data_IF_580196449683
#
_entry.id   IF_580196449683
#
_cell.length_a   1.000
_cell.length_b   1.000
_cell.length_c   1.000
_cell.angle_alpha   90.00
_cell.angle_beta   90.00
_cell.angle_gamma   90.00
#
_symmetry.space_group_name_H-M   'P 1'
#
loop_
_entity.id
_entity.type
_entity.pdbx_description
1 polymer ?
#
# COMPACT_ATOMS: atom_id res chain seq x y z
N UNK A 1 22.57 -7.21 15.22
CA UNK A 1 21.98 -6.55 16.44
C UNK A 1 21.99 -5.37 16.87
N UNK A 2 22.57 -4.26 16.21
CA UNK A 2 22.82 -2.87 16.06
C UNK A 2 21.45 -2.18 15.01
N UNK A 3 21.19 -3.27 13.79
CA UNK A 3 19.86 -3.07 12.79
C UNK A 3 18.80 -3.38 13.26
N UNK A 4 18.70 -4.41 13.83
CA UNK A 4 17.55 -4.90 14.94
C UNK A 4 17.16 -3.89 15.74
N UNK A 5 17.99 -3.44 16.62
CA UNK A 5 17.37 -2.10 17.31
C UNK A 5 17.33 -0.38 16.61
N UNK A 6 17.79 -0.53 15.93
CA UNK A 6 17.62 0.50 14.72
C UNK A 6 16.61 0.47 13.91
N UNK A 7 15.88 -0.60 13.63
CA UNK A 7 14.99 -1.04 13.01
C UNK A 7 13.46 -0.89 14.36
N UNK A 8 13.84 -1.51 15.33
CA UNK A 8 12.63 -1.37 16.28
C UNK A 8 12.94 0.15 16.71
N UNK A 9 13.53 1.02 17.00
CA UNK A 9 13.65 2.28 16.93
C UNK A 9 13.08 3.37 15.85
N UNK A 10 13.28 2.89 15.04
CA UNK A 10 12.41 3.66 14.00
C UNK A 10 10.51 3.20 13.72
N UNK A 11 10.68 2.15 13.74
CA UNK A 11 8.99 2.21 14.12
C UNK A 11 8.19 2.64 15.29
N UNK A 12 9.14 2.29 16.02
CA UNK A 12 8.84 3.06 17.76
C UNK A 12 8.88 4.43 17.76
N UNK A 13 9.38 5.44 17.21
CA UNK A 13 9.25 6.52 16.70
C UNK A 13 8.18 7.07 16.22
N UNK A 14 7.61 6.68 15.27
CA UNK A 14 6.14 6.82 15.07
C UNK A 14 4.91 6.60 16.04
N UNK A 15 5.18 5.43 16.83
CA UNK A 15 4.47 4.59 17.75
C UNK A 15 4.17 6.04 18.78
N UNK A 16 5.49 6.34 19.06
CA UNK A 16 5.55 6.70 20.14
C UNK A 16 5.08 8.98 19.93
N UNK A 17 5.18 8.75 18.68
CA UNK A 17 4.82 10.53 17.78
C UNK A 17 3.17 10.30 17.73
N UNK A 18 3.06 9.43 17.23
CA UNK A 18 1.16 8.84 17.24
C UNK A 18 0.05 9.00 18.48
N UNK A 19 0.99 8.33 19.69
CA UNK A 19 0.67 7.89 20.63
C UNK A 19 0.85 9.05 22.18
N UNK A 20 1.79 10.39 21.62
CA UNK A 20 2.32 11.53 22.38
C UNK A 20 1.40 12.14 23.71
N UNK A 21 -0.26 12.41 22.84
CA UNK A 21 -1.20 12.83 23.85
C UNK A 21 -1.86 11.77 24.77
N UNK A 22 -1.29 10.47 24.80
CA UNK A 22 -1.58 9.68 25.91
C UNK A 22 -1.40 9.90 27.05
N UNK A 23 -1.98 9.21 28.28
CA UNK A 23 -0.87 9.43 29.23
C UNK A 23 0.24 8.31 29.45
N UNK A 24 0.99 8.44 30.37
CA UNK A 24 2.13 7.43 30.55
C UNK A 24 1.05 6.35 31.54
N UNK A 25 1.00 5.50 30.82
CA UNK A 25 0.73 3.94 31.63
C UNK A 25 -0.20 3.09 30.85
N UNK A 26 -0.99 3.89 30.20
CA UNK A 26 -2.36 3.99 29.09
C UNK A 26 -1.68 3.56 27.89
N UNK A 27 -0.38 3.90 27.39
CA UNK A 27 0.25 3.03 26.46
C UNK A 27 0.59 1.68 26.27
N UNK A 28 0.24 0.78 25.51
CA UNK A 28 0.73 -0.82 24.64
C UNK A 28 2.05 -0.83 24.72
N UNK A 29 2.69 0.24 23.63
CA UNK A 29 3.95 -0.27 23.31
C UNK A 29 4.66 1.15 23.21
N UNK A 30 6.13 2.04 23.86
CA UNK A 30 6.49 3.02 23.55
C UNK A 30 7.78 2.80 22.87
N UNK A 31 8.10 4.25 22.37
CA UNK A 31 9.42 4.44 21.91
C UNK A 31 10.59 3.08 21.86
N UNK A 32 10.98 2.83 23.52
CA UNK A 32 11.94 2.19 24.24
C UNK A 32 11.66 0.96 23.61
N UNK A 33 10.34 0.83 24.08
CA UNK A 33 9.43 -0.99 23.85
C UNK A 33 9.80 -1.60 22.44
N UNK A 34 9.25 -0.86 21.39
CA UNK A 34 9.83 -0.66 20.06
C UNK A 34 11.15 -1.38 19.80
N UNK A 35 11.72 -0.74 20.37
CA UNK A 35 13.82 -0.99 20.16
C UNK A 35 13.74 -2.45 20.87
N UNK A 36 13.11 -2.54 21.93
CA UNK A 36 13.59 -3.57 22.76
C UNK A 36 12.49 -5.53 22.03
N UNK A 37 11.80 -4.94 21.44
CA UNK A 37 11.37 -5.79 20.42
C UNK A 37 11.60 -6.14 19.25
N UNK A 38 12.59 -5.21 18.36
CA UNK A 38 13.33 -5.23 17.87
C UNK A 38 14.71 -6.31 17.85
N UNK A 39 15.19 -5.73 19.10
CA UNK A 39 16.79 -6.35 20.11
C UNK A 39 16.57 -8.04 20.31
N UNK A 40 15.02 -8.39 20.92
CA UNK A 40 14.55 -9.68 20.88
C UNK A 40 14.42 -10.19 19.80
N UNK A 41 13.80 -9.73 18.59
CA UNK A 41 13.78 -10.50 17.27
C UNK A 41 15.52 -10.50 17.10
N UNK A 42 16.18 -9.96 16.88
CA UNK A 42 17.52 -9.92 16.70
C UNK A 42 18.11 -11.05 17.42
N UNK A 43 18.25 -11.32 18.58
CA UNK A 43 18.43 -11.84 19.52
C UNK A 43 18.04 -13.54 19.58
N UNK A 44 16.84 -13.18 18.97
CA UNK A 44 15.89 -14.81 18.99
C UNK A 44 16.52 -15.36 17.45
N UNK A 45 16.86 -14.51 16.49
CA UNK A 45 17.94 -15.44 15.51
C UNK A 45 19.06 -15.82 14.99
N UNK A 46 19.88 -15.51 16.43
CA UNK A 46 20.81 -15.79 17.07
C UNK A 46 20.91 -17.39 18.25
N UNK A 47 20.11 -17.36 18.63
CA UNK A 47 19.52 -18.28 19.51
C UNK A 47 19.18 -19.52 18.32
N UNK A 48 19.20 -20.62 18.94
CA UNK A 48 18.82 -22.13 18.24
C UNK A 48 16.78 -21.88 18.34
N UNK A 49 16.44 -22.60 17.47
CA UNK A 49 15.47 -22.20 16.45
C UNK A 49 14.20 -22.37 17.68
N UNK A 50 14.30 -23.29 18.43
CA UNK A 50 13.36 -23.81 19.76
C UNK A 50 13.43 -22.50 20.56
N UNK A 51 14.46 -21.65 20.97
CA UNK A 51 14.63 -20.58 22.34
C UNK A 51 14.19 -19.45 21.34
N UNK A 52 14.65 -19.10 19.86
CA UNK A 52 14.13 -18.05 19.21
C UNK A 52 12.69 -18.12 19.19
N UNK A 53 11.53 -19.28 19.33
CA UNK A 53 10.07 -19.06 18.84
C UNK A 53 9.35 -19.01 20.26
N UNK A 54 10.40 -19.34 21.32
CA UNK A 54 9.79 -19.16 22.19
C UNK A 54 9.88 -17.73 23.03
N UNK A 55 11.03 -17.00 22.63
CA UNK A 55 11.18 -15.75 22.84
C UNK A 55 9.74 -15.03 21.75
N UNK A 56 9.73 -15.21 20.90
CA UNK A 56 8.94 -14.54 20.03
C UNK A 56 7.48 -15.00 20.55
N UNK A 57 6.83 -15.85 20.58
CA UNK A 57 5.85 -16.14 21.27
C UNK A 57 5.86 -15.32 23.03
N UNK A 58 6.97 -15.67 23.26
CA UNK A 58 6.76 -14.72 24.99
C UNK A 58 6.27 -13.08 24.68
N UNK A 59 7.20 -12.20 23.47
CA UNK A 59 6.68 -11.15 22.95
C UNK A 59 5.27 -11.08 22.22
N UNK A 60 4.69 -12.23 21.41
CA UNK A 60 3.44 -12.34 20.87
C UNK A 60 1.87 -11.66 22.49
N UNK A 61 2.78 -12.79 23.02
CA UNK A 61 1.62 -13.03 24.66
C UNK A 61 2.06 -11.59 25.28
N UNK A 62 2.54 -10.92 25.44
CA UNK A 62 2.78 -9.90 26.29
C UNK A 62 2.12 -8.82 25.27
N UNK A 63 2.22 -8.53 23.82
CA UNK A 63 1.49 -7.90 22.70
C UNK A 63 -0.08 -7.87 23.32
N UNK A 64 -0.27 -9.26 23.33
CA UNK A 64 -1.88 -9.51 23.18
C UNK A 64 -2.45 -9.27 24.56
N UNK A 65 -1.71 -8.95 25.47
CA UNK A 65 -2.26 -9.21 26.79
C UNK A 65 -2.40 -7.59 27.07
N UNK A 66 -1.56 -6.97 25.62
CA UNK A 66 -1.49 -5.19 26.24
C UNK A 66 -2.42 -4.99 25.17
N UNK A 67 -3.05 -5.59 24.31
CA UNK A 67 -4.33 -5.57 23.36
C UNK A 67 -5.63 -5.27 24.35
N UNK A 68 -5.74 -6.85 24.93
CA UNK A 68 -7.07 -6.93 25.39
C UNK A 68 -7.52 -6.29 26.69
N UNK A 69 -6.36 -5.73 27.58
CA UNK A 69 -6.28 -4.85 28.62
C UNK A 69 -6.93 -3.09 27.85
N UNK A 70 -5.99 -2.86 26.54
CA UNK A 70 -6.67 -1.99 25.95
C UNK A 70 -7.62 -1.92 24.80
N UNK A 71 -8.48 -2.86 24.86
CA UNK A 71 -9.76 -3.39 24.40
C UNK A 71 -10.86 -2.87 25.39
N UNK A 72 -10.70 -2.99 26.82
CA UNK A 72 -11.97 -3.09 27.46
C UNK A 72 -11.90 -0.72 27.63
N UNK A 73 -11.09 -0.28 27.50
CA UNK A 73 -10.75 1.25 27.81
C UNK A 73 -11.78 1.95 26.18
N UNK A 74 -12.02 1.07 25.27
CA UNK A 74 -13.06 2.07 24.28
C UNK A 74 -11.66 2.38 23.33
N UNK A 75 -10.44 2.25 23.25
CA UNK A 75 -9.28 2.82 22.46
C UNK A 75 -9.09 1.77 22.13
N UNK A 76 -9.40 0.91 20.86
CA UNK A 76 -8.91 -0.48 20.05
C UNK A 76 -8.15 0.18 19.02
N UNK A 77 -6.96 -0.33 19.17
CA UNK A 77 -5.52 -0.06 17.63
C UNK A 77 -4.95 -1.45 17.81
N UNK A 78 -5.79 -2.45 16.99
CA UNK A 78 -4.55 -3.37 16.55
C UNK A 78 -3.12 -3.08 16.21
N UNK A 79 -3.37 -1.88 15.44
CA UNK A 79 -2.37 -1.82 14.96
C UNK A 79 -1.17 -1.94 15.90
N UNK A 80 -1.42 -1.30 17.06
CA UNK A 80 -0.01 -1.31 17.68
C UNK A 80 0.83 -2.72 18.25
N UNK A 81 -0.25 -3.31 18.39
CA UNK A 81 0.44 -4.76 18.35
C UNK A 81 0.56 -5.31 17.13
N UNK A 82 0.05 -5.64 16.08
CA UNK A 82 0.66 -5.78 14.71
C UNK A 82 1.68 -5.43 13.99
N UNK A 83 2.13 -3.91 14.66
CA UNK A 83 3.20 -3.19 14.41
C UNK A 83 4.39 -3.54 15.41
N UNK A 84 4.36 -4.21 16.73
CA UNK A 84 5.47 -5.02 17.45
C UNK A 84 5.43 -6.07 17.01
N UNK A 85 4.28 -7.54 16.87
CA UNK A 85 4.91 -8.24 15.79
C UNK A 85 5.56 -7.94 14.67
N UNK A 86 5.19 -7.10 13.96
CA UNK A 86 6.20 -6.88 12.76
C UNK A 86 7.70 -6.22 12.83
N UNK A 87 7.56 -5.46 14.18
CA UNK A 87 9.09 -4.86 14.17
C UNK A 87 9.94 -6.12 14.83
N UNK A 88 9.62 -7.34 15.41
CA UNK A 88 10.23 -8.77 15.84
C UNK A 88 10.13 -8.83 15.03
N UNK A 89 9.62 -9.44 14.35
CA UNK A 89 10.16 -10.10 12.57
C UNK A 89 10.82 -9.65 12.01
N UNK A 90 10.78 -8.08 11.73
CA UNK A 90 11.81 -7.06 11.18
C UNK A 90 13.58 -7.75 11.78
N UNK A 91 13.20 -7.74 13.09
CA UNK A 91 14.56 -7.70 14.09
C UNK A 91 15.21 -9.03 13.44
N UNK A 92 14.20 -10.21 13.17
CA UNK A 92 14.70 -11.36 13.24
C UNK A 92 15.56 -11.40 11.43
N UNK A 93 14.98 -11.08 10.83
CA UNK A 93 15.35 -10.57 9.43
C UNK A 93 16.47 -9.83 9.19
N UNK A 94 16.72 -8.60 10.20
CA UNK A 94 17.98 -7.97 10.26
C UNK A 94 19.37 -8.86 10.25
N UNK A 95 19.17 -10.04 11.07
CA UNK A 95 20.29 -10.79 11.16
C UNK A 95 20.28 -11.81 10.10
N UNK A 96 19.40 -12.69 10.24
CA UNK A 96 19.18 -13.91 8.78
C UNK A 96 19.20 -13.34 7.50
N UNK A 97 18.55 -12.22 7.14
CA UNK A 97 18.58 -11.93 5.88
C UNK A 97 19.27 -10.20 5.06
N UNK A 98 20.16 -9.89 6.21
CA UNK A 98 20.32 -8.56 6.10
C UNK A 98 20.38 -7.27 6.49
N UNK A 99 20.91 -6.24 7.44
CA UNK A 99 20.23 -4.77 7.79
C UNK A 99 19.94 -4.07 6.57
N UNK A 100 20.53 -4.24 5.41
CA UNK A 100 19.87 -3.29 4.57
C UNK A 100 17.99 -3.47 4.30
N UNK A 101 17.88 -4.48 4.05
CA UNK A 101 16.39 -5.35 4.03
C UNK A 101 15.60 -4.75 5.24
N UNK A 102 15.96 -5.30 5.98
CA UNK A 102 15.41 -5.31 7.94
C UNK A 102 15.39 -3.52 7.94
N UNK A 103 16.47 -2.90 7.74
CA UNK A 103 15.83 -1.00 7.31
C UNK A 103 15.29 -0.49 6.72
N UNK A 104 15.02 -1.32 4.85
CA UNK A 104 14.43 -0.80 4.41
C UNK A 104 12.74 -1.29 4.74
N UNK A 105 12.76 -2.73 5.48
CA UNK A 105 11.07 -2.93 6.08
C UNK A 105 10.75 -1.91 7.09
N UNK A 106 11.58 -1.49 8.09
CA UNK A 106 11.22 -0.62 9.04
C UNK A 106 10.67 0.77 8.65
N UNK A 107 12.05 1.60 7.73
CA UNK A 107 11.15 2.64 6.71
C UNK A 107 9.78 2.76 6.28
N UNK A 108 9.35 1.40 5.35
CA UNK A 108 8.12 1.01 4.92
C UNK A 108 7.29 1.01 6.28
N UNK A 109 7.13 0.21 6.84
CA UNK A 109 6.58 -0.08 7.95
C UNK A 109 6.30 1.40 8.83
N UNK A 110 7.23 2.36 8.97
CA UNK A 110 7.52 4.14 9.54
C UNK A 110 6.20 4.32 8.25
N UNK A 111 6.57 4.14 7.41
CA UNK A 111 5.75 5.02 6.35
C UNK A 111 4.51 5.01 6.25
N UNK A 112 3.88 3.50 6.06
CA UNK A 112 2.53 3.10 6.31
C UNK A 112 1.83 3.87 7.70
N UNK A 113 2.62 3.49 8.93
CA UNK A 113 1.97 4.24 10.34
C UNK A 113 2.00 5.78 9.95
N UNK A 114 2.81 6.15 9.53
CA UNK A 114 2.79 7.10 9.39
C UNK A 114 1.77 8.10 8.37
N UNK A 115 0.85 7.70 7.64
CA UNK A 115 0.18 8.23 6.41
C UNK A 115 -1.05 7.74 6.65
N UNK A 116 -1.30 7.16 7.86
CA UNK A 116 -2.82 6.63 8.63
C UNK A 116 -3.54 8.01 8.28
N UNK A 117 -3.45 9.32 8.74
CA UNK A 117 -3.95 10.61 8.96
C UNK A 117 -4.66 10.64 7.38
N UNK A 118 -3.63 10.93 6.19
CA UNK A 118 -4.33 10.94 5.12
C UNK A 118 -4.93 9.80 4.03
N UNK A 119 -4.48 8.45 4.25
CA UNK A 119 -5.03 7.57 4.03
C UNK A 119 -6.51 7.37 4.53
N UNK A 120 -6.89 7.76 5.93
CA UNK A 120 -8.13 8.29 6.48
C UNK A 120 -9.33 9.10 5.67
N UNK A 121 -8.41 10.33 5.07
CA UNK A 121 -8.82 11.49 4.94
C UNK A 121 -9.22 10.93 3.01
N UNK A 122 -8.59 10.44 2.37
CA UNK A 122 -8.21 9.26 1.02
C UNK A 122 -9.81 8.59 1.04
N UNK A 123 -10.21 7.65 2.36
CA UNK A 123 -10.83 6.73 2.47
C UNK A 123 -12.55 7.28 2.37
N UNK A 124 -12.31 8.89 3.40
CA UNK A 124 -13.28 8.94 3.57
C UNK A 124 -14.33 10.18 2.38
N UNK A 125 -12.80 10.38 1.44
CA UNK A 125 -13.21 11.36 0.41
C UNK A 125 -13.79 10.15 -0.78
N UNK A 126 -14.08 8.90 -0.73
CA UNK A 126 -14.16 7.40 -1.79
C UNK A 126 -15.55 7.37 -1.63
N UNK A 127 -16.57 7.92 -2.99
CA UNK A 127 -17.52 7.12 -3.01
C UNK A 127 -17.79 5.54 -3.02
N UNK A 128 -18.70 4.91 -3.17
CA UNK A 128 -18.92 3.53 -3.14
C UNK A 128 -18.68 3.22 -4.55
N UNK A 129 -19.17 3.98 -5.47
CA UNK A 129 -18.79 4.08 -7.07
C UNK A 129 -17.13 3.46 -7.29
N UNK A 130 -16.70 4.75 -6.88
CA UNK A 130 -14.81 4.87 -7.14
C UNK A 130 -13.95 3.47 -6.33
N UNK A 131 -14.72 3.17 -4.90
CA UNK A 131 -14.28 1.85 -4.80
C UNK A 131 -14.68 0.60 -5.20
N UNK A 132 -15.51 0.64 -5.81
CA UNK A 132 -16.16 -0.37 -7.07
C UNK A 132 -15.54 -0.80 -8.84
N UNK A 133 -15.04 0.35 -8.68
CA UNK A 133 -14.24 1.22 -10.07
C UNK A 133 -12.88 0.56 -9.68
N UNK A 134 -11.71 1.00 -8.57
CA UNK A 134 -10.60 0.28 -8.21
C UNK A 134 -11.27 -1.19 -7.97
N UNK A 135 -11.78 -1.53 -7.61
CA UNK A 135 -11.84 -3.11 -7.27
C UNK A 135 -11.69 -4.14 -8.72
N UNK A 136 -12.55 -3.39 -9.45
CA UNK A 136 -12.91 -4.07 -10.64
C UNK A 136 -11.46 -3.65 -11.87
N UNK A 137 -10.82 -2.82 -11.24
CA UNK A 137 -9.12 -2.46 -12.05
C UNK A 137 -8.21 -3.07 -11.18
N UNK A 138 -8.33 -3.49 -10.23
CA UNK A 138 -7.35 -4.40 -9.36
C UNK A 138 -7.51 -5.75 -9.75
N UNK A 139 -8.56 -6.37 -10.14
CA UNK A 139 -9.24 -7.66 -10.71
C UNK A 139 -8.81 -7.70 -12.32
N UNK A 140 -8.92 -6.95 -12.67
CA UNK A 140 -8.80 -6.91 -14.22
C UNK A 140 -7.00 -7.03 -14.55
N UNK A 141 -6.51 -5.91 -13.64
CA UNK A 141 -4.84 -5.88 -13.32
C UNK A 141 -4.07 -7.02 -12.48
N UNK A 142 -4.17 -7.40 -11.33
CA UNK A 142 -3.19 -8.12 -10.82
C UNK A 142 -4.54 -9.75 -10.61
N UNK A 143 -5.12 -9.83 -10.90
CA UNK A 143 -6.19 -11.19 -11.20
C UNK A 143 -6.07 -11.93 -12.53
N UNK A 144 -6.64 -11.30 -13.33
CA UNK A 144 -6.64 -11.79 -14.71
C UNK A 144 -5.17 -12.02 -15.67
N UNK A 145 -4.76 -10.40 -15.61
CA UNK A 145 -3.05 -10.66 -16.26
C UNK A 145 -2.24 -11.93 -15.94
N UNK A 146 -1.76 -12.41 -14.59
CA UNK A 146 -1.07 -13.33 -14.29
C UNK A 146 -1.20 -14.60 -14.81
N UNK A 147 -2.85 -15.24 -15.19
CA UNK A 147 -3.04 -16.06 -15.49
C UNK A 147 -3.29 -16.02 -16.92
N UNK A 148 -3.12 -15.11 -17.62
CA UNK A 148 -2.70 -15.35 -18.78
C UNK A 148 -1.58 -15.86 -19.95
N UNK A 149 -1.50 -16.54 -20.56
CA UNK A 149 -0.72 -17.02 -20.74
C UNK A 149 0.89 -16.58 -21.56
N UNK A 150 1.72 -16.06 -21.91
CA UNK A 150 3.03 -15.50 -22.62
C UNK A 150 3.18 -16.21 -24.02
N UNK A 151 2.67 -16.46 -24.33
CA UNK A 151 2.78 -17.17 -25.92
C UNK A 151 1.87 -16.40 -27.24
N UNK A 152 3.00 -16.57 -27.74
CA UNK A 152 2.23 -15.78 -29.16
C UNK A 152 1.16 -17.42 -30.20
N UNK A 153 -0.14 -16.91 -30.27
CA UNK A 153 -0.64 -17.88 -30.66
C UNK A 153 -1.24 -17.42 -31.75
N UNK A 154 -2.54 -18.56 -32.10
CA UNK A 154 -2.75 -18.00 -33.69
C UNK A 154 -2.12 -18.40 -35.23
N UNK A 155 -2.78 -18.08 -35.63
CA UNK A 155 -2.28 -17.92 -37.29
C UNK A 155 -1.05 -16.44 -37.09
N UNK A 156 -0.14 -17.36 -38.15
CA UNK A 156 1.40 -16.30 -37.61
C UNK A 156 2.06 -16.20 -36.66
N UNK A 157 1.23 -16.59 -35.36
CA UNK A 157 1.98 -16.11 -33.85
C UNK A 157 0.72 -14.90 -33.56
N UNK A 158 0.05 -14.26 -34.12
CA UNK A 158 -0.02 -12.37 -34.64
C UNK A 158 -0.64 -12.03 -32.78
N UNK A 159 -1.38 -13.43 -31.80
CA UNK A 159 -1.76 -12.90 -30.78
C UNK A 159 -1.91 -13.50 -29.45
N UNK A 160 -0.66 -12.58 -29.14
CA UNK A 160 -0.45 -12.73 -27.45
C UNK A 160 -1.46 -12.31 -26.46
N UNK A 161 -1.96 -13.41 -25.59
CA UNK A 161 -3.31 -12.93 -25.23
C UNK A 161 -2.84 -12.11 -23.79
N UNK A 162 -1.77 -12.22 -23.13
CA UNK A 162 -0.96 -11.31 -22.10
C UNK A 162 -0.86 -10.26 -22.24
N UNK A 163 -0.23 -9.53 -23.84
CA UNK A 163 -0.18 -8.50 -24.75
C UNK A 163 -1.10 -7.74 -24.85
N UNK A 164 -2.10 -8.27 -25.62
CA UNK A 164 -3.40 -7.78 -25.41
C UNK A 164 -4.22 -7.11 -24.38
N UNK A 165 -4.15 -7.79 -22.96
CA UNK A 165 -4.79 -8.02 -21.83
C UNK A 165 -3.72 -6.39 -21.50
N UNK A 166 -2.51 -6.59 -21.48
CA UNK A 166 -1.71 -5.25 -20.88
C UNK A 166 -2.20 -4.36 -21.39
N UNK A 167 -2.32 -3.80 -22.85
CA UNK A 167 -3.47 -2.57 -23.30
C UNK A 167 -4.69 -2.50 -22.74
N UNK A 168 -5.52 -3.35 -22.28
CA UNK A 168 -6.84 -3.42 -21.60
C UNK A 168 -6.48 -2.64 -20.03
N UNK A 169 -5.49 -3.10 -19.42
CA UNK A 169 -5.24 -2.87 -18.13
C UNK A 169 -4.57 -1.39 -18.12
N UNK A 170 -3.82 -1.03 -19.33
CA UNK A 170 -3.01 0.21 -20.01
C UNK A 170 -4.23 1.17 -19.62
N UNK A 171 -5.22 0.73 -20.54
CA UNK A 171 -6.23 1.70 -20.74
C UNK A 171 -7.20 1.63 -19.83
N UNK A 172 -7.65 0.99 -18.86
CA UNK A 172 -8.55 1.11 -17.51
C UNK A 172 -7.54 2.03 -16.85
N UNK A 173 -5.83 1.88 -16.59
CA UNK A 173 -5.32 2.65 -15.87
C UNK A 173 -5.31 4.26 -15.90
N UNK A 174 -4.95 4.46 -17.58
CA UNK A 174 -5.51 5.53 -17.99
C UNK A 174 -6.82 6.50 -17.33
N UNK A 175 -7.64 5.60 -17.69
CA UNK A 175 -9.41 6.33 -17.62
C UNK A 175 -9.39 6.41 -16.17
N UNK A 176 -9.19 5.60 -15.43
CA UNK A 176 -9.09 5.98 -13.65
C UNK A 176 -7.76 6.52 -13.23
N UNK A 177 -7.02 7.02 -13.58
CA UNK A 177 -6.29 8.25 -13.61
C UNK A 177 -6.64 9.60 -13.76
N UNK A 178 -7.33 9.23 -15.18
CA UNK A 178 -7.98 10.65 -15.64
C UNK A 178 -9.07 11.02 -14.49
N UNK A 179 -10.24 10.33 -13.86
CA UNK A 179 -11.11 10.28 -13.24
C UNK A 179 -10.44 10.64 -12.01
N UNK A 180 -9.58 10.05 -11.51
CA UNK A 180 -9.00 10.79 -9.99
C UNK A 180 -8.20 12.02 -10.35
N UNK A 181 -7.71 12.24 -11.27
CA UNK A 181 -6.93 13.22 -11.66
C UNK A 181 -8.16 14.70 -12.11
N UNK A 182 -9.33 14.38 -12.82
CA UNK A 182 -10.19 15.11 -12.83
C UNK A 182 -10.63 15.92 -11.61
N UNK A 183 -10.96 15.15 -10.64
CA UNK A 183 -11.55 15.25 -9.29
C UNK A 183 -10.98 16.07 -8.71
N UNK A 184 -9.14 15.43 -8.81
CA UNK A 184 -9.03 16.52 -7.58
C UNK A 184 -8.22 18.05 -8.14
N UNK A 185 -8.02 17.81 -9.49
CA UNK A 185 -7.39 19.34 -10.05
C UNK A 185 -8.47 19.75 -10.70
N UNK A 186 -10.03 19.66 -10.63
CA UNK A 186 -10.87 20.00 -11.85
C UNK A 186 -11.10 19.47 -13.20
N UNK A 187 -12.09 19.19 -13.82
CA UNK A 187 -12.32 18.43 -15.20
C UNK A 187 -11.13 18.95 -16.50
N UNK A 188 -10.97 20.06 -16.70
CA UNK A 188 -9.73 20.61 -17.21
C UNK A 188 -8.65 20.31 -17.18
N UNK A 189 -8.37 20.37 -15.62
CA UNK A 189 -6.81 19.73 -16.01
C UNK A 189 -6.34 18.76 -15.92
N UNK A 190 -7.75 17.99 -14.97
CA UNK A 190 -7.70 15.89 -15.17
C UNK A 190 -7.73 15.61 -16.53
N UNK A 191 -8.31 16.47 -17.20
CA UNK A 191 -8.35 15.79 -19.27
C UNK A 191 -6.81 15.82 -19.57
N UNK A 192 -6.47 17.31 -19.13
CA UNK A 192 -5.33 17.31 -19.85
C UNK A 192 -4.06 16.71 -19.47
N UNK A 193 -3.81 16.10 -18.25
CA UNK A 193 -2.88 15.37 -17.30
C UNK A 193 -3.21 14.04 -18.01
N UNK A 194 -4.34 13.37 -17.71
CA UNK A 194 -4.45 12.01 -19.01
C UNK A 194 -4.13 12.15 -20.00
N UNK A 195 -4.57 13.65 -21.64
CA UNK A 195 -4.07 13.53 -22.37
C UNK A 195 -2.39 13.34 -22.67
N UNK A 196 -1.33 13.90 -21.67
CA UNK A 196 -0.11 14.21 -21.38
C UNK A 196 0.07 12.88 -21.32
N UNK A 197 -0.08 12.30 -20.19
CA UNK A 197 0.43 10.69 -19.29
C UNK A 197 0.02 9.84 -20.56
N UNK A 198 -1.17 9.63 -21.03
CA UNK A 198 -1.70 8.67 -21.81
C UNK A 198 -0.90 9.18 -23.83
N UNK A 199 -0.63 10.39 -23.69
CA UNK A 199 0.31 10.45 -25.46
C UNK A 199 1.61 9.52 -25.27
N UNK A 200 2.38 9.80 -24.15
CA UNK A 200 3.23 9.11 -24.19
C UNK A 200 3.40 7.64 -23.99
N UNK A 201 2.16 6.85 -23.79
CA UNK A 201 2.16 5.83 -23.91
C UNK A 201 1.23 4.89 -25.16
N UNK A 202 0.36 5.78 -25.37
CA UNK A 202 -0.31 5.23 -26.77
C UNK A 202 -1.46 6.68 -27.66
N UNK A 203 -0.95 7.28 -28.44
CA UNK A 203 -1.51 8.72 -29.31
C UNK A 203 -2.99 8.57 -29.79
N UNK A 204 -2.91 6.65 -30.09
CA UNK A 204 -4.32 6.09 -30.55
C UNK A 204 -4.93 6.52 -29.30
N UNK A 205 -4.87 5.47 -28.20
CA UNK A 205 -5.84 5.16 -27.07
C UNK A 205 -6.36 6.67 -26.97
N UNK A 206 -5.60 7.69 -26.51
CA UNK A 206 -5.52 8.93 -26.49
C UNK A 206 -6.76 9.54 -26.97
N UNK A 207 -6.41 9.38 -28.32
CA UNK A 207 -7.43 9.89 -29.65
C UNK A 207 -8.31 9.90 -29.26
N UNK A 208 -8.57 8.18 -29.16
CA UNK A 208 -9.95 7.45 -28.49
C UNK A 208 -10.75 7.85 -27.28
N UNK A 209 -10.18 8.06 -26.59
CA UNK A 209 -10.61 8.75 -24.83
C UNK A 209 -11.36 10.55 -25.05
N UNK A 210 -10.65 11.14 -25.55
CA UNK A 210 -10.63 12.23 -26.18
C UNK A 210 -11.86 12.21 -26.91
N UNK A 211 -11.97 11.75 -28.08
CA UNK A 211 -13.17 11.84 -28.86
C UNK A 211 -14.59 11.05 -28.37
N UNK A 212 -14.47 10.41 -27.25
CA UNK A 212 -15.75 9.88 -27.02
C UNK A 212 -15.85 11.19 -25.56
N UNK A 213 -15.12 11.87 -25.15
CA UNK A 213 -15.61 13.02 -24.17
C UNK A 213 -15.80 14.15 -24.61
N UNK A 214 -15.89 14.03 -26.35
CA UNK A 214 -16.25 15.83 -27.20
C UNK A 214 -17.17 15.57 -27.35
N UNK A 215 -18.56 16.46 -26.69
CA UNK A 215 -19.84 16.62 -26.89
C UNK A 215 -20.12 16.74 -28.02
N UNK A 216 -20.74 15.67 -28.95
CA UNK A 216 -21.58 15.80 -30.38
C UNK A 216 -21.99 17.22 -30.71
N UNK A 217 -21.04 18.42 -31.26
CA UNK A 217 -21.35 19.39 -31.88
C UNK A 217 -22.53 19.04 -33.14
N UNK A 218 -23.79 19.53 -32.32
CA UNK A 218 -24.93 19.79 -33.62
C UNK A 218 -23.84 20.09 -34.86
N UNK A 219 -24.01 19.50 -36.37
CA UNK A 219 -23.75 20.03 -37.14
C UNK A 219 -24.42 21.22 -37.93
N UNK A 220 -23.17 22.53 -37.56
CA UNK A 220 -24.10 23.65 -37.93
C UNK A 220 -25.05 23.43 -39.30
N UNK A 221 -25.70 23.67 -39.12
CA UNK A 221 -26.88 23.51 -40.76
C UNK A 221 -26.15 24.74 -41.53
N UNK A 222 -25.86 24.54 -42.62
CA UNK A 222 -25.22 25.76 -43.08
C UNK A 222 -26.97 26.02 -44.47
N UNK A 223 -27.71 26.90 -44.13
CA UNK A 223 -28.88 27.54 -44.48
C UNK A 223 -28.06 28.60 -46.05
N UNK A 224 -28.18 27.81 -46.99
CA UNK A 224 -28.15 28.46 -47.92
C UNK A 224 -29.74 28.50 -48.68
#
# INVERSE_FOLDING_TARGET
LAAALAAGLIVGMERGWAQRAMESGRRVAGFRTFGLIGLAGGLAALAPDSIGAAIGIGVAIVLGVGYARSARDDHMSATTTIAGLLTFAIGVAAVRLGPALALAAAAATFAILSARRSMHALLRGLSATEVEAVARFLLVALVVLPFLPDADLGPYGAWNPRRIWMVVVLAAALSFGGYVAARRFGSERGILIVALTGAIVSSTAVTADLARRLPAQPAARSEE
#
